data_IF_784347347130
#
_entry.id   IF_784347347130
#
_cell.length_a   1.000
_cell.length_b   1.000
_cell.length_c   1.000
_cell.angle_alpha   90.00
_cell.angle_beta   90.00
_cell.angle_gamma   90.00
#
_symmetry.space_group_name_H-M   'P 1'
#
loop_
_entity.id
_entity.type
_entity.pdbx_description
1 polymer ?
#
# COMPACT_ATOMS: atom_id res chain seq x y z
N UNK A 1 -7.56 -23.98 7.08
CA UNK A 1 -8.57 -23.09 5.99
C UNK A 1 -8.07 -21.66 6.14
N UNK A 2 -8.52 -21.50 6.92
CA UNK A 2 -8.13 -19.73 7.19
C UNK A 2 -7.16 -19.09 6.51
N UNK A 3 -5.93 -19.57 6.79
CA UNK A 3 -4.48 -19.34 6.16
C UNK A 3 -4.52 -19.44 4.67
N UNK A 4 -5.13 -20.44 3.93
CA UNK A 4 -5.10 -20.32 1.87
C UNK A 4 -5.60 -19.30 1.56
N UNK A 5 -7.03 -18.46 2.27
CA UNK A 5 -7.70 -17.12 2.36
C UNK A 5 -7.36 -15.91 2.16
N UNK A 6 -6.70 -16.19 3.78
CA UNK A 6 -5.99 -15.08 3.90
C UNK A 6 -4.06 -15.06 2.62
N UNK A 7 -3.90 -15.72 2.64
CA UNK A 7 -2.62 -15.80 1.31
C UNK A 7 -3.07 -15.41 -0.21
N UNK A 8 -4.08 -15.57 -0.15
CA UNK A 8 -4.86 -15.63 -1.79
C UNK A 8 -5.42 -14.15 -1.30
N UNK A 9 -5.97 -13.73 -0.63
CA UNK A 9 -6.64 -11.99 -0.17
C UNK A 9 -5.56 -11.61 0.02
N UNK A 10 -4.37 -11.30 0.77
CA UNK A 10 -3.75 -10.01 1.23
C UNK A 10 -2.96 -9.77 -0.48
N UNK A 11 -2.54 -10.67 -1.36
CA UNK A 11 -1.78 -9.95 -2.72
C UNK A 11 -3.00 -9.21 -3.34
N UNK A 12 -4.84 -9.98 -3.48
CA UNK A 12 -5.45 -9.03 -4.35
C UNK A 12 -5.95 -7.76 -3.51
N UNK A 13 -5.61 -7.14 -2.52
CA UNK A 13 -5.79 -6.32 -1.68
C UNK A 13 -4.91 -5.54 -1.69
N UNK A 14 -3.53 -5.79 -1.93
CA UNK A 14 -2.22 -5.09 -2.49
C UNK A 14 -2.55 -4.55 -3.65
N UNK A 15 -2.97 -5.53 -5.03
CA UNK A 15 -3.03 -5.26 -6.16
C UNK A 15 -4.70 -4.20 -6.37
N UNK A 16 -5.04 -4.37 -5.19
CA UNK A 16 -6.41 -3.13 -5.39
C UNK A 16 -5.74 -2.02 -4.85
N UNK A 17 -5.16 -2.13 -3.78
CA UNK A 17 -4.38 -0.87 -3.56
C UNK A 17 -3.45 0.18 -4.39
N UNK A 18 -2.65 -0.63 -5.61
CA UNK A 18 -1.99 -0.27 -6.47
C UNK A 18 -2.77 0.24 -7.61
N UNK A 19 -4.36 -0.73 -8.01
CA UNK A 19 -5.14 -0.13 -8.81
C UNK A 19 -5.71 1.46 -8.31
N UNK A 20 -6.13 1.45 -6.86
CA UNK A 20 -6.19 2.44 -6.25
C UNK A 20 -5.41 3.72 -6.51
N UNK A 21 -4.45 2.91 -6.53
CA UNK A 21 -3.92 4.65 -6.61
C UNK A 21 -3.38 4.94 -8.07
N UNK A 22 -3.64 4.24 -9.07
CA UNK A 22 -3.48 4.23 -10.26
C UNK A 22 -4.70 4.89 -10.78
N UNK A 23 -6.01 4.96 -10.18
CA UNK A 23 -6.86 5.45 -10.74
C UNK A 23 -7.40 7.16 -10.09
N UNK A 24 -6.24 7.33 -8.64
CA UNK A 24 -6.43 8.62 -8.65
C UNK A 24 -5.42 9.25 -9.23
N UNK A 25 -4.00 9.02 -9.32
CA UNK A 25 -3.18 9.48 -10.02
C UNK A 25 -3.92 9.97 -11.65
N UNK A 26 -4.90 9.00 -12.16
CA UNK A 26 -5.19 9.25 -13.43
C UNK A 26 -6.14 10.25 -13.33
N UNK A 27 -7.26 10.05 -12.35
CA UNK A 27 -7.88 11.27 -12.11
C UNK A 27 -7.31 12.62 -11.62
N UNK A 28 -6.56 12.63 -10.69
CA UNK A 28 -5.93 13.85 -10.67
C UNK A 28 -4.95 14.69 -11.97
N UNK A 29 -4.55 13.45 -12.89
CA UNK A 29 -3.59 13.97 -13.99
C UNK A 29 -4.66 15.01 -15.28
N UNK A 30 -6.15 13.34 -15.34
CA UNK A 30 -6.81 14.00 -16.53
C UNK A 30 -8.15 14.96 -16.05
N UNK A 31 -8.71 14.65 -14.99
CA UNK A 31 -9.62 15.51 -14.66
C UNK A 31 -9.34 16.47 -13.77
N UNK A 32 -8.33 16.65 -13.02
CA UNK A 32 -8.40 17.83 -12.26
C UNK A 32 -7.94 18.83 -13.04
N UNK A 33 -7.43 18.47 -14.50
CA UNK A 33 -6.56 19.59 -15.50
C UNK A 33 -7.81 20.93 -15.60
N UNK A 34 -9.02 20.67 -15.48
CA UNK A 34 -10.10 21.79 -15.29
C UNK A 34 -10.00 22.54 -13.97
N UNK A 35 -9.73 22.14 -13.15
CA UNK A 35 -9.41 23.08 -11.81
C UNK A 35 -8.41 24.01 -11.72
N UNK A 36 -7.47 23.82 -12.73
CA UNK A 36 -6.19 24.25 -12.33
C UNK A 36 -6.30 25.98 -12.51
N UNK A 37 -6.81 26.52 -13.23
CA UNK A 37 -7.42 27.92 -13.58
C UNK A 37 -7.37 28.44 -12.26
N UNK A 38 -7.54 28.05 -11.15
CA UNK A 38 -7.72 29.02 -9.90
C UNK A 38 -7.03 29.12 -8.95
N UNK A 39 -5.86 28.55 -9.12
CA UNK A 39 -4.83 28.40 -8.02
C UNK A 39 -3.13 28.02 -8.80
N UNK A 40 -2.98 30.02 -8.69
CA UNK A 40 -1.52 30.41 -9.15
C UNK A 40 -0.73 30.40 -8.26
N UNK A 41 -0.38 29.28 -7.70
CA UNK A 41 0.11 29.09 -6.41
C UNK A 41 1.32 27.64 -7.39
N UNK A 42 2.63 28.88 -7.74
CA UNK A 42 3.47 28.06 -8.54
C UNK A 42 3.98 26.78 -8.16
N UNK A 43 3.91 25.11 -8.92
CA UNK A 43 4.00 24.03 -8.80
C UNK A 43 5.33 24.26 -8.40
N UNK A 44 6.26 24.21 -7.33
CA UNK A 44 7.81 23.84 -7.23
C UNK A 44 7.83 22.57 -7.82
N UNK A 45 8.27 22.33 -9.05
CA UNK A 45 8.66 21.27 -10.14
C UNK A 45 9.23 20.08 -8.95
N UNK A 46 10.06 20.16 -8.25
CA UNK A 46 10.78 19.15 -7.36
C UNK A 46 9.76 18.57 -6.56
N UNK A 47 8.99 19.31 -6.09
CA UNK A 47 8.05 18.83 -5.01
C UNK A 47 7.21 17.93 -5.93
N UNK A 48 6.48 18.06 -7.34
CA UNK A 48 5.58 17.37 -8.54
C UNK A 48 6.77 15.79 -8.26
N UNK A 49 7.95 16.17 -8.47
CA UNK A 49 8.94 14.92 -9.13
C UNK A 49 9.21 14.09 -7.92
N UNK A 50 9.43 14.62 -6.70
CA UNK A 50 9.56 13.96 -5.45
C UNK A 50 8.63 12.70 -5.14
N UNK A 51 6.73 13.84 -5.23
CA UNK A 51 5.79 13.14 -5.54
C UNK A 51 5.79 11.74 -6.04
N UNK A 52 5.68 11.64 -7.71
CA UNK A 52 5.92 11.19 -8.48
C UNK A 52 6.94 9.90 -7.71
N UNK A 53 7.99 9.73 -8.12
CA UNK A 53 8.98 8.79 -7.49
C UNK A 53 8.67 7.70 -6.26
N UNK A 54 8.14 8.83 -5.11
CA UNK A 54 7.71 8.28 -3.99
C UNK A 54 6.44 7.23 -4.30
N UNK A 55 5.34 7.57 -5.54
CA UNK A 55 4.24 6.59 -5.77
C UNK A 55 4.74 5.85 -6.53
N UNK A 56 6.12 6.20 -7.59
CA UNK A 56 6.41 4.96 -8.55
C UNK A 56 7.01 3.78 -7.39
N UNK A 57 7.85 4.02 -6.45
CA UNK A 57 8.35 2.93 -5.44
C UNK A 57 7.45 2.22 -4.17
N UNK A 58 6.16 3.36 -4.07
CA UNK A 58 5.41 3.11 -3.44
C UNK A 58 4.28 1.57 -4.06
N UNK A 59 4.34 1.66 -5.66
CA UNK A 59 3.60 0.87 -6.29
C UNK A 59 4.86 -0.60 -6.53
N UNK A 60 5.86 -0.27 -7.15
CA UNK A 60 6.44 -1.02 -6.88
C UNK A 60 7.26 -2.48 -5.51
N UNK A 61 7.02 -1.77 -4.27
CA UNK A 61 6.92 -2.02 -3.49
C UNK A 61 6.23 -2.66 -2.63
N UNK A 62 4.63 -2.53 -3.02
CA UNK A 62 3.32 -3.11 -2.94
C UNK A 62 3.14 -4.35 -4.05
N UNK A 63 3.61 -3.97 -5.46
CA UNK A 63 3.60 -4.65 -6.42
C UNK A 63 4.98 -6.15 -5.88
N UNK A 64 5.82 -6.22 -5.47
CA UNK A 64 7.10 -6.68 -5.00
C UNK A 64 6.77 -7.37 -3.71
N UNK A 65 6.14 -6.83 -2.63
CA UNK A 65 5.07 -7.52 -1.68
C UNK A 65 4.06 -8.49 -2.08
N UNK A 66 3.18 -8.48 -3.14
CA UNK A 66 2.14 -9.12 -3.43
C UNK A 66 2.80 -10.48 -4.21
N UNK A 67 3.98 -10.00 -5.31
CA UNK A 67 4.44 -11.35 -5.52
C UNK A 67 5.05 -11.91 -4.72
N UNK A 68 6.02 -11.49 -3.64
CA UNK A 68 6.70 -12.55 -2.25
C UNK A 68 5.60 -13.32 -1.69
N UNK A 69 4.21 -12.42 -1.20
CA UNK A 69 3.13 -13.39 -0.72
C UNK A 69 2.87 -14.23 -1.53
N UNK A 70 2.15 -14.12 -2.47
CA UNK A 70 1.25 -14.81 -3.55
C UNK A 70 1.94 -15.82 -4.56
N UNK A 71 3.34 -15.51 -4.83
CA UNK A 71 3.93 -16.95 -5.57
C UNK A 71 5.17 -17.51 -4.89
N UNK A 72 4.98 -18.59 -4.67
CA UNK A 72 5.66 -19.80 -3.86
C UNK A 72 7.36 -19.69 -4.91
N UNK A 73 7.23 -19.10 -6.25
CA UNK A 73 8.75 -19.21 -7.16
C UNK A 73 9.51 -18.26 -6.63
N UNK A 74 8.45 -17.40 -6.24
CA UNK A 74 9.47 -16.13 -6.36
C UNK A 74 9.96 -16.06 -4.24
N UNK A 75 9.12 -16.43 -3.71
CA UNK A 75 9.60 -16.99 -2.58
C UNK A 75 10.77 -17.54 -2.14
N UNK A 76 10.58 -18.83 -3.16
CA UNK A 76 11.80 -19.62 -2.98
C UNK A 76 13.58 -19.06 -3.49
N UNK A 77 13.26 -18.24 -4.66
CA UNK A 77 14.32 -17.39 -5.13
C UNK A 77 14.98 -15.91 -4.11
N UNK A 78 14.28 -16.13 -3.67
CA UNK A 78 14.11 -14.69 -2.68
C UNK A 78 15.25 -14.70 -1.36
N UNK A 79 16.10 -14.73 -1.08
CA UNK A 79 17.06 -14.38 0.24
C UNK A 79 16.01 -14.45 1.45
N UNK A 80 16.04 -14.72 2.23
CA UNK A 80 15.34 -14.29 3.77
C UNK A 80 15.54 -13.37 4.29
N UNK A 81 16.69 -12.83 4.36
CA UNK A 81 16.89 -11.37 4.79
C UNK A 81 16.38 -10.31 3.97
N UNK A 82 16.13 -10.44 2.77
CA UNK A 82 15.89 -9.53 2.01
C UNK A 82 14.13 -9.86 1.94
N UNK A 83 13.58 -11.10 2.07
CA UNK A 83 12.74 -10.88 2.03
C UNK A 83 11.79 -10.69 3.38
N UNK A 84 12.40 -10.83 4.88
CA UNK A 84 12.02 -10.30 6.23
C UNK A 84 11.97 -8.70 6.16
N UNK A 85 13.15 -7.79 5.92
CA UNK A 85 13.35 -6.81 5.07
C UNK A 85 12.39 -5.85 4.29
N UNK A 86 11.91 -6.27 3.60
CA UNK A 86 10.98 -5.98 2.39
C UNK A 86 9.46 -6.37 3.23
N UNK A 87 9.05 -7.21 3.66
CA UNK A 87 8.08 -7.49 4.22
C UNK A 87 7.28 -6.46 5.62
N UNK A 88 8.91 -6.50 6.70
CA UNK A 88 8.72 -5.22 7.52
C UNK A 88 8.64 -3.99 7.10
N UNK A 89 9.39 -3.51 5.93
CA UNK A 89 9.35 -2.24 5.38
C UNK A 89 7.96 -2.00 4.88
N UNK A 90 6.99 -3.10 4.16
CA UNK A 90 6.12 -2.59 3.53
C UNK A 90 5.17 -2.54 4.48
N UNK A 91 4.93 -3.65 5.86
CA UNK A 91 4.19 -3.63 6.78
C UNK A 91 4.26 -2.24 7.67
N UNK A 92 5.64 -2.15 7.78
CA UNK A 92 5.35 -0.67 8.56
C UNK A 92 4.43 0.74 7.57
N UNK A 93 4.62 0.40 6.36
CA UNK A 93 4.45 1.44 5.60
C UNK A 93 3.02 1.59 5.26
N UNK A 94 2.25 0.37 5.45
CA UNK A 94 0.49 -0.19 5.41
C UNK A 94 0.18 0.75 6.75
N UNK A 95 0.95 0.21 8.23
CA UNK A 95 0.84 0.95 9.17
C UNK A 95 0.79 2.41 8.91
N UNK A 96 1.42 2.88 8.22
CA UNK A 96 1.38 4.62 8.30
C UNK A 96 0.87 5.43 7.62
N UNK A 97 -0.09 4.19 6.41
CA UNK A 97 -0.43 4.95 5.78
C UNK A 97 -2.35 4.65 6.75
N UNK A 98 -2.57 3.34 7.31
CA UNK A 98 -3.65 3.51 8.06
C UNK A 98 -3.93 4.14 9.09
N UNK A 99 -2.84 5.10 9.57
CA UNK A 99 -2.63 5.89 10.81
C UNK A 99 -3.02 6.99 10.08
N UNK A 100 -2.66 7.35 8.66
CA UNK A 100 -2.89 8.53 7.91
C UNK A 100 -4.48 8.63 7.58
N UNK A 101 -4.94 7.36 7.40
CA UNK A 101 -6.23 8.06 6.75
C UNK A 101 -7.32 7.58 8.41
N UNK A 102 -7.01 6.98 8.73
CA UNK A 102 -7.51 7.40 10.65
C UNK A 102 -7.52 8.61 10.93
N UNK A 103 -6.56 9.60 10.42
CA UNK A 103 -6.28 10.96 11.41
C UNK A 103 -7.42 11.83 10.32
N UNK A 104 -7.14 11.15 9.04
CA UNK A 104 -8.41 11.75 7.97
C UNK A 104 -9.38 11.88 7.84
N UNK A 105 -10.14 10.69 8.33
CA UNK A 105 -11.47 10.30 9.03
C UNK A 105 -11.51 11.14 10.31
N UNK A 106 -11.15 11.17 11.61
CA UNK A 106 -11.12 11.68 12.33
C UNK A 106 -10.87 13.22 12.47
N UNK A 107 -10.20 13.96 11.60
CA UNK A 107 -9.87 15.73 11.12
C UNK A 107 -11.21 15.99 10.37
N UNK A 108 -11.85 14.92 9.27
CA UNK A 108 -12.43 15.54 8.14
C UNK A 108 -13.79 15.42 9.02
N UNK A 109 -14.52 16.13 8.04
CA UNK A 109 -16.04 16.37 8.12
C UNK A 109 -16.72 14.74 7.73
N UNK A 110 -17.64 14.08 8.38
CA UNK A 110 -18.41 13.23 7.78
C UNK A 110 -18.79 13.25 6.43
N UNK A 111 -18.72 12.52 5.92
CA UNK A 111 -18.77 12.77 4.35
C UNK A 111 -18.28 11.11 3.59
N UNK A 112 -18.69 10.75 2.10
CA UNK A 112 -18.08 9.43 1.92
C UNK A 112 -16.93 9.19 1.45
N UNK A 113 -16.27 9.69 1.76
CA UNK A 113 -14.98 10.04 2.16
C UNK A 113 -14.29 9.01 3.50
N UNK A 114 -14.97 9.38 4.27
CA UNK A 114 -14.57 9.08 5.61
C UNK A 114 -14.77 7.20 5.15
N UNK A 115 -16.25 6.89 4.97
CA UNK A 115 -16.22 5.25 4.32
C UNK A 115 -14.84 4.99 3.65
N UNK A 116 -14.51 5.51 2.55
CA UNK A 116 -13.58 5.21 1.68
C UNK A 116 -12.01 5.12 3.07
N UNK A 117 -11.86 5.65 3.79
CA UNK A 117 -10.69 6.18 4.88
C UNK A 117 -10.84 5.13 5.62
N UNK A 118 -11.85 4.40 6.22
CA UNK A 118 -11.82 3.25 7.25
C UNK A 118 -12.01 2.02 6.15
N UNK A 119 -12.10 1.65 5.26
CA UNK A 119 -12.44 0.59 4.41
C UNK A 119 -10.53 0.78 4.18
N UNK A 120 -9.90 1.21 3.85
CA UNK A 120 -8.48 1.47 3.36
C UNK A 120 -7.33 1.73 4.47
N UNK A 121 -7.73 1.96 6.03
CA UNK A 121 -6.87 1.69 7.29
C UNK A 121 -7.53 0.04 7.52
N UNK A 122 -8.60 -0.41 7.36
CA UNK A 122 -8.52 -2.14 7.32
C UNK A 122 -8.23 -2.40 6.81
N UNK A 123 -7.72 -2.68 5.42
CA UNK A 123 -7.49 -3.21 4.37
C UNK A 123 -5.84 -2.96 4.67
N UNK A 124 -5.72 -1.76 5.08
CA UNK A 124 -3.95 -1.48 5.17
C UNK A 124 -3.33 -2.38 6.34
N UNK A 125 -4.20 -2.46 7.97
CA UNK A 125 -4.13 -3.22 8.51
C UNK A 125 -3.97 -4.91 8.53
N UNK A 126 -4.66 -5.12 7.47
CA UNK A 126 -5.07 -6.11 7.64
C UNK A 126 -3.57 -6.82 6.91
N UNK A 127 -3.17 -6.10 5.53
CA UNK A 127 -1.71 -6.12 5.32
C UNK A 127 -0.83 -6.40 6.20
N UNK A 128 -0.70 -5.50 7.14
CA UNK A 128 0.46 -4.88 8.22
C UNK A 128 0.29 -6.60 8.32
N UNK A 129 -0.72 -6.68 9.26
CA UNK A 129 -0.47 -8.14 9.96
C UNK A 129 -0.15 -9.33 9.26
N UNK A 130 -0.46 -9.69 7.86
CA UNK A 130 0.02 -10.65 7.11
C UNK A 130 1.82 -10.17 7.10
N UNK A 131 2.47 -9.59 6.86
CA UNK A 131 3.63 -9.29 7.10
C UNK A 131 3.80 -9.55 7.80
N UNK A 132 3.95 -8.81 8.96
CA UNK A 132 4.15 -9.54 10.37
C UNK A 132 4.09 -10.76 10.76
N UNK A 133 2.95 -11.55 10.55
CA UNK A 133 2.87 -13.08 10.59
C UNK A 133 3.88 -13.68 9.54
N UNK A 134 4.13 -13.53 8.31
CA UNK A 134 4.90 -13.99 7.29
C UNK A 134 6.56 -13.61 7.43
N UNK A 135 7.13 -12.23 8.08
CA UNK A 135 8.47 -12.06 8.94
C UNK A 135 8.44 -12.93 10.12
N UNK A 136 7.43 -13.29 10.98
CA UNK A 136 7.44 -14.25 12.01
C UNK A 136 7.70 -15.64 12.08
N UNK A 137 7.26 -16.37 11.00
CA UNK A 137 7.40 -17.59 10.46
C UNK A 137 8.73 -17.93 9.83
N UNK A 138 9.02 -16.66 8.95
CA UNK A 138 10.39 -16.42 8.62
C UNK A 138 11.49 -16.41 9.24
N UNK A 139 11.33 -15.73 10.53
CA UNK A 139 12.11 -15.62 11.19
C UNK A 139 12.30 -16.70 12.22
N UNK A 140 11.28 -17.48 12.75
CA UNK A 140 11.30 -18.80 13.49
C UNK A 140 11.63 -19.95 12.98
N UNK A 141 12.35 -20.02 11.93
CA UNK A 141 12.32 -20.73 10.72
C UNK A 141 11.31 -22.20 10.75
N UNK A 142 9.87 -22.21 10.84
CA UNK A 142 9.09 -23.02 10.69
C UNK A 142 8.87 -22.94 9.32
N UNK A 143 8.35 -23.43 8.58
CA UNK A 143 7.80 -23.85 6.92
C UNK A 143 6.62 -23.02 7.31
N UNK A 144 6.28 -22.66 6.56
CA UNK A 144 4.47 -21.40 6.23
C UNK A 144 3.95 -22.39 5.03
#
# INVERSE_FOLDING_TARGET
MMTMLHRRVVPVLLLAQVAYVALLEFAFTFLALDTAEIDHTDPQTAGTVLYAVLVVVAVLAMAGGAALLGSARVRDRTPRALRVGWLALLGLGEVAVAVMFLRTVVTGASGPDTLTGVLASVASCAVALSCLTETSTVLRGTPA
#
